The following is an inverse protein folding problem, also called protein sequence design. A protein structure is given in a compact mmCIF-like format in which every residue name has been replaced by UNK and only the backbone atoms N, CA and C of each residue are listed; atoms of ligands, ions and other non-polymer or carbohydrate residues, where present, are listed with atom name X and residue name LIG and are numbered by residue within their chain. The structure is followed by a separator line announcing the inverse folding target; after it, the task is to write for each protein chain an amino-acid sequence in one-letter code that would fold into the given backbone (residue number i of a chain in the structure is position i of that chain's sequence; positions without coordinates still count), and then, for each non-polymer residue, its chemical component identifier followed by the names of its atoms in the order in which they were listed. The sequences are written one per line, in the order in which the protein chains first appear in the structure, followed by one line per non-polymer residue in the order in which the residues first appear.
data_IF_517933999679
#
_entry.id   IF_517933999679
#
_cell.length_a   1.000
_cell.length_b   1.000
_cell.length_c   1.000
_cell.angle_alpha   90.00
_cell.angle_beta   90.00
_cell.angle_gamma   90.00
#
_symmetry.space_group_name_H-M   'P 1'
#
loop_
_entity.id
_entity.type
_entity.pdbx_description
1 polymer ?
#
# COMPACT_ATOMS: atom_id res chain seq x y z
N UNK A 1 18.86 20.07 13.46
CA UNK A 1 18.85 18.60 13.47
C UNK A 1 17.89 18.00 12.37
N UNK A 2 18.58 17.23 11.57
CA UNK A 2 18.09 16.49 10.57
C UNK A 2 17.94 15.41 10.55
N UNK A 3 16.47 15.17 10.99
CA UNK A 3 15.59 14.04 11.10
C UNK A 3 15.95 12.86 9.85
N UNK A 4 16.85 11.61 10.47
CA UNK A 4 17.33 10.66 9.71
C UNK A 4 15.82 9.91 9.15
N UNK A 5 16.06 10.21 7.85
CA UNK A 5 14.62 9.32 7.30
C UNK A 5 14.94 7.94 6.72
N UNK A 6 14.41 6.95 7.92
CA UNK A 6 14.72 4.94 7.85
C UNK A 6 14.47 5.27 6.71
N UNK A 7 14.83 4.46 5.86
CA UNK A 7 14.53 3.77 4.80
C UNK A 7 13.70 2.81 5.65
N UNK A 8 12.40 2.00 4.52
CA UNK A 8 11.41 1.10 5.15
C UNK A 8 12.82 -0.01 5.02
N UNK A 9 12.32 -1.09 5.73
CA UNK A 9 13.33 -2.57 5.58
C UNK A 9 12.88 -3.06 4.99
N UNK A 10 13.96 -2.89 3.73
CA UNK A 10 13.73 -3.88 2.56
C UNK A 10 13.29 -5.36 3.21
N UNK A 11 12.40 -6.31 3.26
CA UNK A 11 12.00 -7.44 3.53
C UNK A 11 13.05 -8.29 2.52
N UNK A 12 14.06 -8.85 3.19
CA UNK A 12 14.60 -9.96 2.59
C UNK A 12 13.92 -10.81 2.15
N UNK A 13 13.48 -11.00 1.13
CA UNK A 13 12.86 -12.44 0.67
C UNK A 13 13.09 -13.50 1.04
N UNK A 14 14.26 -13.76 1.97
CA UNK A 14 15.02 -15.18 2.68
C UNK A 14 14.35 -15.61 4.05
N UNK A 15 13.89 -14.58 4.68
CA UNK A 15 13.20 -14.57 6.42
C UNK A 15 11.76 -15.28 6.19
N UNK A 16 11.48 -16.58 6.74
CA UNK A 16 10.55 -16.72 6.66
C UNK A 16 9.85 -15.93 7.41
N UNK A 17 8.03 -15.60 6.81
CA UNK A 17 6.93 -14.17 7.51
C UNK A 17 6.80 -15.15 8.71
N UNK A 18 6.45 -14.67 10.08
CA UNK A 18 5.92 -15.69 11.17
C UNK A 18 4.56 -14.16 11.74
N UNK A 19 4.74 -13.18 11.48
CA UNK A 19 3.23 -12.18 12.19
C UNK A 19 3.22 -11.61 10.75
N UNK A 20 1.57 -11.74 10.10
CA UNK A 20 1.10 -11.05 9.11
C UNK A 20 -0.23 -10.23 9.45
N UNK A 21 0.06 -9.53 9.12
CA UNK A 21 -1.51 -8.96 9.13
C UNK A 21 -2.49 -8.45 7.63
N UNK A 22 -3.50 -9.09 7.49
CA UNK A 22 -4.41 -8.53 6.43
C UNK A 22 -5.45 -8.04 7.12
N UNK A 23 -5.95 -6.79 6.27
CA UNK A 23 -6.97 -6.11 6.32
C UNK A 23 -7.77 -6.19 4.75
N UNK A 24 -9.27 -6.90 5.35
CA UNK A 24 -10.17 -6.54 4.21
C UNK A 24 -11.18 -5.48 4.54
N UNK A 25 -11.13 -4.44 3.26
CA UNK A 25 -11.84 -2.77 3.36
C UNK A 25 -12.97 -3.71 2.83
N UNK A 26 -14.30 -4.20 3.46
CA UNK A 26 -15.74 -4.32 2.82
C UNK A 26 -16.61 -2.61 2.54
N UNK A 27 -17.67 -2.84 2.09
CA UNK A 27 -17.75 -1.24 1.68
C UNK A 27 -18.80 -1.18 3.09
N UNK A 28 -19.53 -1.78 4.04
CA UNK A 28 -19.49 -1.61 5.01
C UNK A 28 -19.09 -1.80 6.58
N UNK A 29 -17.42 -2.68 6.34
CA UNK A 29 -17.32 -3.07 7.35
C UNK A 29 -15.74 -3.49 6.65
N UNK A 30 -14.61 -3.07 7.47
CA UNK A 30 -13.49 -3.46 7.15
C UNK A 30 -12.77 -4.47 8.72
N UNK A 31 -12.41 -5.29 7.98
CA UNK A 31 -11.65 -6.28 8.65
C UNK A 31 -10.18 -6.89 9.13
N UNK A 32 -9.63 -7.29 10.46
CA UNK A 32 -8.39 -7.04 9.90
C UNK A 32 -7.74 -8.85 10.67
N UNK A 33 -6.90 -9.10 10.28
CA UNK A 33 -6.75 -10.65 10.42
C UNK A 33 -5.17 -10.87 10.81
N UNK A 34 -5.18 -11.16 12.08
CA UNK A 34 -3.39 -11.70 12.48
C UNK A 34 -3.16 -13.18 12.08
N UNK A 35 -2.34 -13.35 11.37
CA UNK A 35 -2.21 -14.53 11.04
C UNK A 35 -0.31 -14.85 11.38
N UNK A 36 -0.60 -15.86 12.36
CA UNK A 36 0.63 -16.43 12.99
C UNK A 36 1.40 -17.30 12.56
N UNK A 37 2.63 -17.70 12.58
CA UNK A 37 3.22 -19.12 12.46
C UNK A 37 3.23 -20.03 13.23
N UNK A 38 2.59 -20.73 14.10
CA UNK A 38 2.72 -21.46 15.23
C UNK A 38 3.22 -22.96 14.56
N UNK A 39 4.88 -23.46 15.34
CA UNK A 39 5.00 -24.23 14.94
C UNK A 39 5.55 -23.99 13.07
N UNK A 40 5.02 -25.09 12.37
CA UNK A 40 5.35 -25.20 11.37
C UNK A 40 3.80 -25.11 10.39
N UNK A 41 3.41 -24.15 10.98
CA UNK A 41 1.94 -23.93 10.44
C UNK A 41 1.15 -22.46 10.49
N UNK A 42 0.97 -21.89 9.64
CA UNK A 42 0.27 -20.66 9.32
C UNK A 42 -1.23 -20.85 10.33
N UNK A 43 -1.71 -20.21 11.14
CA UNK A 43 -2.85 -20.11 11.75
C UNK A 43 -3.58 -18.40 11.75
N UNK A 44 -4.68 -18.13 11.93
CA UNK A 44 -5.19 -17.25 12.08
C UNK A 44 -5.76 -17.02 13.55
N UNK A 45 -4.84 -15.96 14.47
CA UNK A 45 -4.98 -16.07 15.62
C UNK A 45 -5.90 -15.52 16.08
N UNK A 46 -6.18 -14.20 15.36
CA UNK A 46 -7.15 -13.19 16.13
C UNK A 46 -7.81 -12.48 14.57
N UNK A 47 -8.78 -11.43 15.32
CA UNK A 47 -10.04 -11.01 14.20
C UNK A 47 -10.01 -9.46 14.69
N UNK A 48 -10.30 -9.04 14.02
CA UNK A 48 -10.75 -7.26 14.32
C UNK A 48 -11.80 -6.91 13.34
N UNK A 49 -12.71 -6.27 13.73
CA UNK A 49 -13.77 -5.52 13.13
C UNK A 49 -14.08 -4.43 13.09
N UNK A 50 -13.94 -3.30 12.04
CA UNK A 50 -14.25 -1.96 12.03
C UNK A 50 -15.37 -1.64 11.46
N UNK A 51 -16.54 -0.22 11.25
CA UNK A 51 -17.22 0.26 10.19
C UNK A 51 -16.37 0.94 9.10
N UNK A 52 -16.42 0.17 7.85
CA UNK A 52 -15.57 1.03 6.88
C UNK A 52 -15.60 2.72 6.75
N UNK A 53 -14.77 3.56 6.78
CA UNK A 53 -14.95 5.00 6.75
C UNK A 53 -14.85 5.68 5.29
N UNK A 54 -15.19 4.98 4.37
CA UNK A 54 -15.17 5.71 2.82
C UNK A 54 -16.10 6.52 2.63
N UNK A 55 -17.40 6.60 3.43
CA UNK A 55 -18.47 7.51 2.79
C UNK A 55 -18.42 8.94 4.04
N UNK A 56 -19.05 9.85 3.29
CA UNK A 56 -19.33 10.95 4.89
C UNK A 56 -19.72 9.91 6.05
N UNK A 57 -19.28 10.82 7.38
CA UNK A 57 -18.59 12.10 7.68
C UNK A 57 -17.13 11.89 7.62
N UNK A 58 -16.53 10.71 7.37
CA UNK A 58 -14.96 10.35 7.75
C UNK A 58 -14.64 10.20 5.75
N UNK A 59 -14.69 10.04 5.17
CA UNK A 59 -14.00 10.08 3.81
C UNK A 59 -12.62 9.32 3.81
N UNK A 60 -12.35 8.56 4.96
CA UNK A 60 -10.93 8.13 5.32
C UNK A 60 -10.75 6.58 5.44
N UNK A 61 -10.56 5.89 4.49
CA UNK A 61 -10.63 4.38 4.52
C UNK A 61 -9.75 3.89 5.58
N UNK A 62 -8.82 4.68 5.65
CA UNK A 62 -7.69 4.23 6.87
C UNK A 62 -7.95 4.09 7.77
N UNK A 63 -8.82 5.20 8.42
CA UNK A 63 -9.79 5.21 9.77
C UNK A 63 -10.06 3.85 10.05
N UNK A 64 -11.29 3.23 9.33
CA UNK A 64 -11.59 2.00 8.99
C UNK A 64 -10.66 1.09 9.32
N UNK A 65 -9.38 0.42 8.91
CA UNK A 65 -8.07 0.00 8.67
C UNK A 65 -7.53 -0.21 10.55
N UNK A 66 -7.77 0.77 10.58
CA UNK A 66 -6.60 1.20 12.01
C UNK A 66 -7.19 0.68 13.09
N UNK A 67 -8.69 0.66 13.16
CA UNK A 67 -9.40 0.96 14.04
C UNK A 67 -9.54 -0.76 14.29
N UNK A 68 -9.64 -1.36 13.17
CA UNK A 68 -9.92 -2.72 12.95
C UNK A 68 -8.51 -3.47 13.42
N UNK A 69 -7.09 -2.96 13.14
CA UNK A 69 -6.40 -3.33 13.39
C UNK A 69 -6.07 -3.01 15.21
N UNK A 70 -6.43 -1.83 15.89
CA UNK A 70 -6.39 -1.69 17.31
C UNK A 70 -7.39 -2.88 17.98
N UNK A 71 -8.60 -3.10 17.09
CA UNK A 71 -9.07 -4.19 18.13
C UNK A 71 -8.37 -5.36 18.22
N UNK A 72 -7.37 -5.95 17.37
CA UNK A 72 -6.42 -6.56 17.03
C UNK A 72 -5.18 -6.99 18.30
N UNK A 73 -4.66 -5.40 18.24
CA UNK A 73 -4.49 -5.26 19.30
C UNK A 73 -4.25 -5.49 20.52
N UNK A 74 -5.71 -5.00 21.22
CA UNK A 74 -6.57 -5.42 22.51
C UNK A 74 -6.85 -6.61 22.57
N UNK A 75 -7.14 -7.71 21.62
CA UNK A 75 -7.10 -8.99 21.75
C UNK A 75 -6.33 -9.91 21.84
N UNK A 76 -5.14 -9.66 21.18
CA UNK A 76 -3.80 -10.13 20.86
C UNK A 76 -2.79 -9.84 22.24
N UNK A 77 -2.60 -8.65 22.26
CA UNK A 77 -1.55 -7.95 23.25
C UNK A 77 -0.46 -7.65 22.67
N UNK A 78 -0.50 -7.62 21.54
CA UNK A 78 0.32 -7.13 20.41
C UNK A 78 0.43 -5.78 20.16
N UNK A 79 1.29 -5.15 19.91
CA UNK A 79 1.50 -3.79 19.30
C UNK A 79 1.80 -3.76 17.99
N UNK A 80 0.72 -3.45 17.24
CA UNK A 80 0.99 -3.05 15.85
C UNK A 80 1.07 -2.10 15.21
N UNK A 81 0.39 -1.14 16.12
CA UNK A 81 0.91 0.38 15.21
C UNK A 81 1.69 1.43 16.41
N UNK A 82 1.99 2.12 15.64
CA UNK A 82 2.54 3.09 16.29
C UNK A 82 1.96 4.84 15.72
N UNK A 83 0.98 5.04 16.67
CA UNK A 83 0.18 6.32 15.69
C UNK A 83 -0.82 5.67 14.68
N UNK A 84 -0.54 5.91 13.10
CA UNK A 84 -1.19 5.95 11.88
C UNK A 84 -0.56 5.03 10.95
N UNK A 85 0.69 4.42 11.80
CA UNK A 85 1.88 3.86 11.07
C UNK A 85 2.01 2.22 11.73
N UNK A 86 1.68 1.29 10.76
CA UNK A 86 2.33 -0.22 11.11
C UNK A 86 3.53 -0.52 11.40
N UNK A 87 3.77 -0.89 12.58
CA UNK A 87 5.51 -0.77 12.73
C UNK A 87 5.88 -2.74 11.89
N UNK A 88 6.88 -2.24 11.66
CA UNK A 88 7.43 -3.12 10.62
C UNK A 88 8.93 -2.82 10.78
N UNK A 89 10.19 -4.01 10.69
CA UNK A 89 9.60 -5.58 10.63
C UNK A 89 8.97 -5.90 11.90
N UNK A 90 8.26 -6.88 12.27
CA UNK A 90 8.57 -7.66 13.58
C UNK A 90 9.68 -7.48 14.76
N UNK A 91 9.69 -7.53 15.78
CA UNK A 91 10.57 -7.07 16.56
C UNK A 91 11.39 -8.31 17.30
N UNK A 92 10.60 -9.49 17.09
CA UNK A 92 11.08 -10.84 17.89
C UNK A 92 12.88 -10.72 18.11
N UNK A 93 13.38 -10.57 16.98
CA UNK A 93 14.78 -10.46 16.47
C UNK A 93 15.59 -9.92 17.92
N UNK A 94 14.78 -8.42 18.10
CA UNK A 94 15.13 -7.79 18.75
C UNK A 94 14.89 -7.10 20.56
N UNK A 95 13.89 -8.42 20.95
CA UNK A 95 14.06 -9.05 22.34
C UNK A 95 12.56 -8.55 22.43
N UNK A 96 11.72 -7.81 21.97
CA UNK A 96 10.28 -8.01 21.98
C UNK A 96 8.96 -8.54 20.98
N UNK A 97 8.97 -9.61 21.12
CA UNK A 97 8.09 -10.37 20.30
C UNK A 97 6.75 -9.74 20.05
N UNK A 98 6.49 -9.05 20.98
CA UNK A 98 4.60 -8.80 21.03
C UNK A 98 4.79 -7.16 20.32
N UNK A 99 5.95 -6.63 19.18
CA UNK A 99 5.69 -5.75 18.60
C UNK A 99 6.10 -5.50 16.95
N UNK A 100 5.76 -4.89 16.74
CA UNK A 100 5.44 -5.31 15.26
C UNK A 100 5.14 -6.40 14.41
N UNK A 101 5.13 -6.49 12.70
CA UNK A 101 4.63 -7.20 11.95
C UNK A 101 5.27 -7.45 10.95
N UNK A 102 5.57 -8.35 10.17
CA UNK A 102 7.04 -9.04 9.22
C UNK A 102 6.27 -8.39 8.27
N UNK A 103 4.78 -8.19 7.63
CA UNK A 103 4.22 -7.74 6.63
C UNK A 103 2.84 -7.43 6.85
N UNK A 104 2.48 -5.83 6.46
CA UNK A 104 0.91 -5.96 6.08
C UNK A 104 0.47 -5.84 4.31
N UNK A 105 -1.05 -6.68 4.42
CA UNK A 105 -1.33 -6.90 3.20
C UNK A 105 -3.02 -6.08 3.37
N UNK A 106 -3.21 -5.97 2.26
CA UNK A 106 -5.00 -5.43 2.13
C UNK A 106 -5.67 -5.30 1.12
N UNK A 107 -6.88 -5.89 1.05
CA UNK A 107 -7.64 -5.48 0.11
C UNK A 107 -8.69 -4.87 0.22
N UNK A 108 -9.35 -3.91 -0.73
CA UNK A 108 -10.37 -2.98 -0.76
C UNK A 108 -11.14 -3.48 -1.59
N UNK A 109 -12.51 -3.72 -1.48
CA UNK A 109 -13.36 -3.49 -2.52
C UNK A 109 -14.67 -2.58 -2.27
N UNK A 110 -14.41 -1.46 -0.90
CA UNK A 110 -15.08 -0.20 -0.72
C UNK A 110 -14.87 1.43 -1.32
N UNK A 111 -15.96 1.74 -2.03
CA UNK A 111 -15.51 2.90 -2.36
C UNK A 111 -16.06 2.76 -4.18
N UNK A 112 -16.03 1.84 -4.63
CA UNK A 112 -16.68 1.71 -6.06
C UNK A 112 -14.83 1.36 -6.44
N UNK A 113 -14.79 1.11 -7.69
CA UNK A 113 -13.75 0.90 -8.60
C UNK A 113 -12.70 1.88 -8.32
N UNK A 114 -11.76 1.57 -7.34
CA UNK A 114 -10.51 2.85 -7.46
C UNK A 114 -10.10 3.40 -8.49
N UNK A 115 -9.47 4.49 -8.31
CA UNK A 115 -9.60 5.45 -9.17
C UNK A 115 -7.97 5.49 -9.25
N UNK A 116 -7.23 4.70 -10.46
CA UNK A 116 -6.05 4.48 -10.43
C UNK A 116 -5.24 4.96 -11.56
N UNK A 117 -4.36 6.06 -11.12
CA UNK A 117 -2.76 6.15 -12.50
C UNK A 117 -1.82 5.39 -12.46
N UNK A 118 -2.02 4.61 -13.48
CA UNK A 118 -0.71 3.67 -14.05
C UNK A 118 0.34 4.66 -14.63
N UNK A 119 1.97 3.97 -14.16
CA UNK A 119 3.32 4.63 -14.64
C UNK A 119 3.94 3.83 -15.21
N UNK A 120 4.42 3.77 -16.36
CA UNK A 120 5.27 2.36 -16.47
C UNK A 120 6.73 3.49 -17.32
N UNK A 121 7.94 2.31 -17.63
CA UNK A 121 9.27 2.99 -18.02
C UNK A 121 8.46 3.52 -19.52
N UNK A 122 8.15 2.72 -20.59
CA UNK A 122 7.52 2.97 -21.60
C UNK A 122 6.07 2.56 -22.00
N UNK A 123 5.43 3.18 -22.88
CA UNK A 123 4.01 2.91 -22.38
C UNK A 123 3.66 2.25 -23.22
N UNK A 124 4.09 1.85 -24.58
CA UNK A 124 3.23 0.52 -25.18
C UNK A 124 4.09 -1.13 -24.88
N UNK A 125 4.84 -0.95 -23.45
CA UNK A 125 5.64 -2.07 -22.78
C UNK A 125 4.90 -2.21 -20.96
N UNK A 126 5.89 -1.69 -20.85
CA UNK A 126 5.71 -1.61 -19.25
C UNK A 126 4.04 -0.71 -18.78
N UNK A 127 3.87 0.24 -19.84
CA UNK A 127 2.77 0.85 -18.85
C UNK A 127 1.13 0.27 -19.38
N UNK A 128 1.27 -0.34 -20.73
CA UNK A 128 0.27 -1.11 -21.32
C UNK A 128 -0.02 -2.50 -20.77
N UNK A 129 1.08 -3.17 -20.12
CA UNK A 129 1.28 -4.12 -18.90
C UNK A 129 0.85 -3.74 -17.73
N UNK A 130 0.80 -2.67 -17.18
CA UNK A 130 0.63 -2.06 -16.04
C UNK A 130 -1.04 -2.08 -15.88
N UNK A 131 -1.23 -1.29 -16.93
CA UNK A 131 -2.92 -0.77 -17.29
C UNK A 131 -3.50 -2.34 -17.25
N UNK A 132 -3.54 -3.37 -18.09
CA UNK A 132 -4.04 -4.42 -18.22
C UNK A 132 -4.68 -5.06 -16.66
N UNK A 133 -2.82 -4.76 -15.88
CA UNK A 133 -3.25 -5.42 -14.84
C UNK A 133 -3.90 -4.88 -13.63
N UNK A 134 -3.72 -3.56 -13.71
CA UNK A 134 -5.09 -2.56 -13.37
C UNK A 134 -6.12 -3.17 -13.14
N UNK A 135 -6.04 -2.85 -14.59
CA UNK A 135 -7.89 -3.18 -14.99
C UNK A 135 -8.49 -4.44 -14.43
N UNK A 136 -7.46 -5.97 -15.00
CA UNK A 136 -7.46 -6.99 -14.54
C UNK A 136 -7.89 -7.26 -12.95
N UNK A 137 -7.30 -6.41 -12.06
CA UNK A 137 -7.50 -6.07 -10.54
C UNK A 137 -9.19 -5.49 -10.09
N UNK A 138 -9.71 -4.83 -11.29
CA UNK A 138 -10.96 -4.45 -11.13
C UNK A 138 -10.86 -2.28 -10.55
N UNK A 139 -9.60 -1.89 -10.77
CA UNK A 139 -9.33 -0.38 -10.96
C UNK A 139 -9.97 0.02 -11.91
N UNK A 140 -10.23 1.61 -11.90
CA UNK A 140 -10.82 2.75 -12.80
C UNK A 140 -9.27 3.22 -13.19
N UNK A 141 -8.75 2.71 -14.59
CA UNK A 141 -7.48 3.55 -14.92
C UNK A 141 -7.70 4.75 -15.57
N UNK A 142 -7.35 5.77 -14.76
CA UNK A 142 -8.02 7.18 -15.28
C UNK A 142 -6.88 7.88 -16.05
N UNK A 143 -5.83 7.65 -16.47
CA UNK A 143 -4.70 7.79 -16.91
C UNK A 143 -3.51 6.63 -16.71
N UNK A 144 -2.20 6.70 -17.69
CA UNK A 144 -1.28 6.07 -18.03
C UNK A 144 -0.06 7.17 -18.26
N UNK A 145 0.93 6.79 -17.61
CA UNK A 145 1.80 7.57 -17.77
C UNK A 145 3.01 7.09 -18.31
N UNK A 146 4.31 7.71 -18.99
CA UNK A 146 5.26 7.03 -19.66
C UNK A 146 6.64 7.99 -19.31
N UNK A 147 8.03 7.12 -19.01
CA UNK A 147 8.82 8.25 -19.63
C UNK A 147 8.86 8.87 -21.26
N UNK A 148 8.51 7.95 -21.73
CA UNK A 148 8.12 8.18 -23.39
C UNK A 148 6.55 9.00 -23.83
N UNK A 149 5.60 9.21 -23.30
CA UNK A 149 4.75 9.51 -23.34
C UNK A 149 4.45 10.58 -24.32
N UNK A 150 5.02 11.59 -24.33
CA UNK A 150 5.14 12.66 -25.23
C UNK A 150 4.91 14.39 -24.33
N UNK A 151 4.48 13.83 -23.44
CA UNK A 151 4.17 14.75 -22.39
C UNK A 151 5.28 15.73 -21.63
N UNK A 152 5.19 16.92 -21.44
CA UNK A 152 6.80 17.71 -20.78
C UNK A 152 6.27 16.80 -19.05
N UNK A 153 7.62 17.17 -18.11
CA UNK A 153 7.18 17.21 -16.90
C UNK A 153 6.01 17.48 -16.06
N UNK A 154 6.16 18.77 -16.76
CA UNK A 154 5.22 20.07 -15.76
C UNK A 154 3.68 19.22 -16.12
N UNK A 155 3.56 19.13 -17.17
CA UNK A 155 2.33 18.46 -17.86
C UNK A 155 1.75 17.23 -17.17
N UNK A 156 3.10 16.04 -16.78
CA UNK A 156 2.49 15.16 -16.05
C UNK A 156 2.66 15.06 -14.61
N UNK A 157 3.28 16.27 -13.97
CA UNK A 157 3.09 16.89 -12.28
C UNK A 157 1.39 17.19 -12.30
N UNK A 158 1.06 18.23 -13.30
CA UNK A 158 -0.28 18.57 -13.54
C UNK A 158 -1.20 17.78 -13.43
N UNK A 159 -1.11 16.80 -14.44
CA UNK A 159 -2.33 15.57 -14.44
C UNK A 159 -2.47 15.03 -13.31
N UNK A 160 -0.99 14.12 -12.34
CA UNK A 160 -1.15 13.54 -11.36
C UNK A 160 -2.32 14.52 -10.34
N UNK A 161 -1.93 16.01 -10.46
CA UNK A 161 -2.55 16.67 -9.41
C UNK A 161 -4.07 16.60 -9.24
N UNK A 162 -4.06 17.14 -10.65
CA UNK A 162 -5.41 17.45 -11.30
C UNK A 162 -6.30 16.28 -11.46
N UNK A 163 -6.08 14.96 -11.85
CA UNK A 163 -6.73 13.81 -11.58
C UNK A 163 -7.01 13.21 -9.96
N UNK A 164 -6.09 13.22 -9.35
CA UNK A 164 -6.61 13.21 -7.70
C UNK A 164 -6.57 11.58 -7.90
N UNK A 165 -5.96 10.82 -8.50
CA UNK A 165 -5.82 9.67 -7.81
C UNK A 165 -6.12 8.99 -6.65
N UNK A 166 -6.74 7.36 -6.38
CA UNK A 166 -7.02 6.85 -5.08
C UNK A 166 -5.74 6.01 -4.68
N UNK A 167 -4.87 5.98 -5.95
CA UNK A 167 -3.99 4.75 -5.96
C UNK A 167 -3.14 5.17 -7.51
N UNK A 168 -1.72 4.99 -7.13
CA UNK A 168 -0.80 5.01 -8.01
C UNK A 168 0.21 3.99 -8.09
N UNK A 169 -0.48 3.22 -9.20
CA UNK A 169 0.25 1.74 -9.87
C UNK A 169 1.55 1.98 -10.80
N UNK A 170 3.30 2.12 -10.19
CA UNK A 170 4.59 2.02 -10.96
C UNK A 170 4.56 0.94 -11.05
N UNK A 171 5.01 0.72 -12.86
CA UNK A 171 5.80 -0.69 -13.63
C UNK A 171 6.96 0.06 -13.59
N UNK A 172 8.16 -0.81 -13.31
CA UNK A 172 9.13 -0.96 -13.44
C UNK A 172 9.98 -2.31 -15.05
N UNK A 173 11.42 -1.81 -14.64
CA UNK A 173 12.36 -2.80 -15.57
C UNK A 173 12.18 -4.10 -14.63
N UNK A 174 12.61 -5.65 -15.07
CA UNK A 174 13.28 -6.66 -14.46
C UNK A 174 14.36 -6.51 -13.92
N UNK A 175 14.78 -7.62 -13.08
CA UNK A 175 16.26 -7.69 -12.49
C UNK A 175 17.16 -6.28 -12.56
N UNK A 176 16.57 -5.40 -12.06
CA UNK A 176 17.17 -4.12 -11.70
C UNK A 176 17.50 -3.46 -13.28
N UNK A 177 17.08 -3.56 -14.11
CA UNK A 177 17.09 -3.02 -15.46
C UNK A 177 15.76 -1.28 -15.13
N UNK A 178 16.22 -0.40 -15.98
CA UNK A 178 15.30 0.84 -16.19
C UNK A 178 15.09 1.81 -14.77
N UNK A 179 16.36 1.58 -13.81
CA UNK A 179 15.78 2.17 -12.24
C UNK A 179 15.65 3.54 -12.82
N UNK A 180 16.86 4.20 -13.57
CA UNK A 180 16.75 5.68 -14.11
C UNK A 180 15.30 6.68 -14.22
N UNK A 181 14.57 5.47 -15.01
CA UNK A 181 12.92 5.87 -15.21
C UNK A 181 12.20 5.60 -14.67
N UNK A 182 12.61 4.74 -13.61
CA UNK A 182 11.34 4.58 -12.37
C UNK A 182 11.36 5.58 -11.19
N UNK A 183 12.92 6.23 -11.13
CA UNK A 183 13.05 7.10 -9.93
C UNK A 183 12.77 8.04 -10.81
N UNK A 184 12.60 8.52 -11.80
CA UNK A 184 12.19 9.69 -12.67
C UNK A 184 10.67 9.69 -12.27
N UNK A 185 10.15 8.46 -12.79
CA UNK A 185 8.47 8.64 -12.71
C UNK A 185 8.12 9.08 -10.86
N UNK A 186 8.86 8.32 -9.99
CA UNK A 186 8.41 8.74 -9.12
C UNK A 186 8.90 9.91 -8.00
N UNK A 187 9.95 10.88 -9.11
CA UNK A 187 10.12 12.25 -9.13
C UNK A 187 9.62 12.65 -9.26
N UNK A 188 7.92 12.75 -9.96
CA UNK A 188 6.93 13.04 -10.74
C UNK A 188 5.83 13.01 -9.88
N UNK A 189 5.95 11.81 -9.34
CA UNK A 189 5.05 11.56 -8.09
C UNK A 189 4.86 12.16 -7.21
N UNK A 190 6.51 12.72 -6.17
CA UNK A 190 6.42 13.04 -5.23
C UNK A 190 6.37 14.72 -5.65
N UNK A 191 6.87 15.15 -6.53
CA UNK A 191 6.82 16.89 -7.30
C UNK A 191 5.35 17.42 -7.04
N UNK A 192 4.31 16.14 -7.55
CA UNK A 192 2.70 16.46 -7.79
C UNK A 192 2.08 16.45 -6.39
N UNK A 193 2.42 15.89 -5.41
CA UNK A 193 1.88 15.95 -3.86
C UNK A 193 0.22 15.18 -4.03
N UNK A 194 0.34 14.11 -4.60
CA UNK A 194 -1.21 13.71 -4.84
C UNK A 194 -1.86 13.92 -3.98
N UNK A 195 -3.35 14.41 -4.14
CA UNK A 195 -4.09 13.87 -2.70
C UNK A 195 -5.06 12.84 -3.13
N UNK A 196 -5.77 12.13 -2.80
CA UNK A 196 -6.71 10.84 -3.03
C UNK A 196 -7.97 11.86 -3.54
N UNK A 197 -8.86 11.55 -3.92
CA UNK A 197 -10.61 12.33 -4.58
C UNK A 197 -11.07 13.00 -3.18
#
# INVERSE_FOLDING_TARGET
MTAAHQSPATSNPAQPLNVIVATDCGSTTTKAILIEKVGNEYRQTYRGEAPTTVEAPFEDVTRGVLNAIAEIEELSGRTILDGDRIITPNQAAQGDPQRGVDIYVSTSSAGGGLQMMVTGVVQNMTGESAQRAALGAGAIVIDVLASNDGRLPYEKIERIRTMRPDMILMSGGTDGGAVTHVVEMAEYIAAAEPRPR
#
